data_IF_588266524105
#
_entry.id   IF_588266524105
#
_cell.length_a   1.000
_cell.length_b   1.000
_cell.length_c   1.000
_cell.angle_alpha   90.00
_cell.angle_beta   90.00
_cell.angle_gamma   90.00
#
_symmetry.space_group_name_H-M   'P 1'
#
loop_
_entity.id
_entity.type
_entity.pdbx_description
1 polymer ?
#
# COMPACT_ATOMS: atom_id res chain seq x y z
N UNK A 1 28.90 -27.54 -23.52
CA UNK A 1 26.98 -27.31 -22.79
C UNK A 1 27.11 -26.32 -22.46
N UNK A 2 26.40 -25.28 -22.69
CA UNK A 2 26.21 -23.56 -21.96
C UNK A 2 25.03 -24.31 -21.35
N UNK A 3 25.54 -23.74 -20.20
CA UNK A 3 24.17 -23.45 -19.00
C UNK A 3 23.24 -22.34 -19.58
N UNK A 4 21.74 -22.67 -20.04
CA UNK A 4 21.20 -21.30 -20.44
C UNK A 4 21.11 -20.59 -19.28
N UNK A 5 20.75 -19.06 -19.56
CA UNK A 5 20.91 -18.35 -18.44
C UNK A 5 19.44 -18.14 -18.01
N UNK A 6 19.62 -18.09 -16.39
CA UNK A 6 18.53 -18.24 -15.60
C UNK A 6 17.58 -17.42 -16.23
N UNK A 7 16.16 -18.40 -16.13
CA UNK A 7 14.79 -17.27 -16.53
C UNK A 7 14.86 -15.09 -15.79
N UNK A 8 15.15 -14.66 -16.92
CA UNK A 8 14.83 -13.31 -16.43
C UNK A 8 13.69 -13.38 -15.06
N UNK A 9 13.54 -13.15 -13.87
CA UNK A 9 12.07 -13.04 -13.48
C UNK A 9 11.84 -11.47 -13.74
N UNK A 10 10.94 -11.17 -14.97
CA UNK A 10 10.47 -9.71 -15.20
C UNK A 10 9.93 -9.62 -14.19
N UNK A 11 10.24 -8.56 -12.77
CA UNK A 11 9.39 -7.71 -12.37
C UNK A 11 7.82 -7.54 -12.69
N UNK A 12 6.80 -7.97 -12.13
CA UNK A 12 5.45 -7.42 -12.36
C UNK A 12 5.30 -6.61 -12.66
N UNK A 13 4.67 -5.43 -13.54
CA UNK A 13 4.26 -3.97 -13.85
C UNK A 13 3.53 -3.74 -12.29
N UNK A 14 4.13 -1.97 -11.84
CA UNK A 14 3.00 -1.73 -10.57
C UNK A 14 1.47 -1.23 -10.86
N UNK A 15 1.12 -1.28 -9.60
CA UNK A 15 -0.40 -1.16 -9.98
C UNK A 15 -0.53 0.37 -10.88
N UNK A 16 -1.61 0.27 -11.09
CA UNK A 16 -1.90 1.82 -11.69
C UNK A 16 -2.21 2.61 -11.08
N UNK A 17 -2.99 2.42 -9.57
CA UNK A 17 -2.66 2.78 -8.25
C UNK A 17 -1.91 3.72 -7.87
N UNK A 18 -0.96 2.46 -7.69
CA UNK A 18 0.24 3.30 -7.12
C UNK A 18 0.98 4.33 -7.94
N UNK A 19 0.94 4.10 -9.45
CA UNK A 19 1.50 5.16 -10.33
C UNK A 19 0.82 6.11 -10.53
N UNK A 20 -0.66 6.14 -10.57
CA UNK A 20 -1.37 7.49 -10.63
C UNK A 20 -1.07 8.12 -9.19
N UNK A 21 -0.64 7.70 -8.14
CA UNK A 21 -0.63 8.64 -6.65
C UNK A 21 0.70 8.75 -6.44
N UNK A 22 1.81 8.24 -6.82
CA UNK A 22 2.92 8.41 -6.83
C UNK A 22 3.46 9.99 -6.72
N UNK A 23 3.01 10.74 -7.85
CA UNK A 23 3.10 12.10 -8.04
C UNK A 23 2.84 13.02 -6.46
N UNK A 24 2.50 12.82 -5.71
CA UNK A 24 1.49 13.24 -4.22
C UNK A 24 2.94 13.23 -3.27
N UNK A 25 3.99 12.36 -3.93
CA UNK A 25 5.17 12.60 -3.10
C UNK A 25 6.36 13.36 -2.98
N UNK A 26 6.52 13.33 -1.79
CA UNK A 26 7.89 14.76 -1.95
C UNK A 26 9.16 13.66 -2.51
N UNK A 27 10.01 14.95 -3.19
CA UNK A 27 11.02 13.92 -3.64
C UNK A 27 11.67 13.18 -2.68
N UNK A 28 12.77 12.38 -2.89
CA UNK A 28 13.59 11.33 -2.06
C UNK A 28 12.23 10.99 -0.72
N UNK A 29 11.13 10.43 -0.77
CA UNK A 29 10.44 10.14 -0.10
C UNK A 29 10.48 8.92 1.04
N UNK A 30 10.36 8.99 1.64
CA UNK A 30 10.11 7.20 2.68
C UNK A 30 9.35 6.48 2.50
N UNK A 31 9.14 5.53 1.80
CA UNK A 31 7.98 4.68 1.60
C UNK A 31 8.25 2.80 1.88
N UNK A 32 7.41 3.08 2.77
CA UNK A 32 6.95 1.48 3.10
C UNK A 32 5.99 0.80 2.27
N UNK A 33 6.60 -0.29 1.84
CA UNK A 33 5.87 -1.39 0.72
C UNK A 33 5.57 -2.38 1.72
N UNK A 34 4.16 -2.99 2.07
CA UNK A 34 3.49 -4.01 2.87
C UNK A 34 3.04 -4.85 2.70
N UNK A 35 4.03 -6.34 3.01
CA UNK A 35 3.73 -7.83 2.32
C UNK A 35 4.64 -7.12 0.75
N UNK A 36 5.65 -6.81 0.49
CA UNK A 36 5.85 -6.14 -1.11
C UNK A 36 5.88 -7.42 -2.01
N UNK A 37 5.91 -8.89 -1.43
CA UNK A 37 6.41 -9.77 -2.29
C UNK A 37 7.67 -9.98 -3.16
N UNK A 38 7.45 -9.55 -4.68
CA UNK A 38 8.52 -9.85 -5.58
C UNK A 38 8.77 -8.30 -5.71
N UNK A 39 8.33 -7.52 -4.66
CA UNK A 39 8.71 -5.96 -4.92
C UNK A 39 8.53 -4.94 -6.43
N UNK A 40 7.47 -5.30 -7.28
CA UNK A 40 7.26 -4.79 -8.06
C UNK A 40 6.91 -3.15 -7.99
N UNK A 41 6.05 -2.47 -6.49
CA UNK A 41 6.34 -1.28 -6.03
C UNK A 41 7.40 -0.79 -5.80
N UNK A 42 7.97 -1.82 -5.05
CA UNK A 42 9.66 -1.33 -4.58
C UNK A 42 10.62 -1.08 -5.66
N UNK A 43 10.66 -1.89 -6.77
CA UNK A 43 11.05 -1.15 -7.93
C UNK A 43 10.97 0.02 -8.56
N UNK A 44 9.33 0.12 -8.53
CA UNK A 44 8.89 1.52 -9.14
C UNK A 44 9.48 2.84 -8.43
N UNK A 45 9.24 2.50 -7.04
CA UNK A 45 9.80 3.46 -5.86
C UNK A 45 11.13 4.06 -6.07
N UNK A 46 11.85 3.11 -5.92
CA UNK A 46 13.32 2.59 -5.84
C UNK A 46 13.87 3.95 -7.64
N UNK A 47 12.88 3.41 -8.59
CA UNK A 47 13.54 4.02 -10.04
C UNK A 47 12.69 5.62 -10.12
N UNK A 48 11.91 5.75 -9.07
CA UNK A 48 11.48 7.49 -8.96
C UNK A 48 11.95 8.17 -8.10
N UNK A 49 13.46 7.54 -7.35
CA UNK A 49 14.48 7.95 -6.18
C UNK A 49 13.42 7.90 -5.10
N UNK A 50 12.63 7.61 -4.85
CA UNK A 50 12.25 7.85 -3.15
C UNK A 50 12.94 6.27 -2.40
N UNK A 51 13.25 6.37 -0.98
CA UNK A 51 14.07 5.49 -0.64
C UNK A 51 12.76 4.70 0.08
N UNK A 52 12.78 3.24 0.19
CA UNK A 52 12.19 2.07 -0.05
C UNK A 52 12.81 1.31 1.54
N UNK A 53 11.22 1.13 2.34
CA UNK A 53 11.80 -0.45 2.83
C UNK A 53 10.64 -0.97 3.17
N UNK A 54 11.11 -2.11 2.72
CA UNK A 54 10.28 -3.80 1.93
C UNK A 54 9.85 -4.19 3.45
N UNK A 55 8.93 -4.99 3.45
CA UNK A 55 8.13 -5.67 4.79
C UNK A 55 7.54 -6.97 3.86
N UNK A 56 8.17 -7.68 4.40
CA UNK A 56 7.72 -9.83 3.56
C UNK A 56 7.64 -10.49 5.06
N UNK A 57 7.36 -11.94 4.46
CA UNK A 57 7.75 -12.85 5.67
C UNK A 57 8.48 -13.73 4.62
N UNK A 58 8.79 -13.89 3.13
CA UNK A 58 9.33 -14.44 3.00
C UNK A 58 11.03 -13.98 2.51
N UNK A 59 11.83 -14.39 3.00
CA UNK A 59 13.10 -14.01 3.18
C UNK A 59 14.28 -13.88 1.95
N UNK A 60 13.40 -15.33 0.63
CA UNK A 60 13.81 -15.64 -0.50
C UNK A 60 13.23 -14.25 -1.21
N UNK A 61 12.31 -13.55 -1.14
CA UNK A 61 11.82 -12.49 -1.87
C UNK A 61 12.11 -11.24 -1.65
N UNK A 62 12.52 -11.02 -0.45
CA UNK A 62 13.42 -9.92 0.08
C UNK A 62 15.14 -10.04 -0.44
N UNK A 63 15.48 -11.33 -0.62
CA UNK A 63 17.01 -11.54 -1.26
C UNK A 63 17.09 -11.05 -2.58
N UNK A 64 16.13 -10.84 -2.99
CA UNK A 64 16.25 -10.78 -4.36
C UNK A 64 16.10 -8.59 -4.47
N UNK A 65 15.96 -8.34 -3.23
CA UNK A 65 15.73 -6.78 -3.14
C UNK A 65 16.43 -5.99 -2.92
N UNK A 66 17.31 -6.76 -2.28
CA UNK A 66 19.39 -6.76 -1.73
C UNK A 66 19.73 -5.44 -2.94
N UNK A 67 20.34 -4.23 -1.83
CA UNK A 67 20.96 -3.09 -2.93
C UNK A 67 19.39 -2.16 -3.50
N UNK A 68 18.17 -2.54 -3.72
CA UNK A 68 17.32 -1.67 -4.33
C UNK A 68 16.65 -0.98 -2.57
N UNK A 69 16.11 -1.94 -1.88
CA UNK A 69 15.58 -1.28 -0.60
C UNK A 69 16.36 -1.68 0.47
N UNK A 70 15.40 -1.26 1.72
CA UNK A 70 15.96 -1.81 2.67
C UNK A 70 14.63 -2.86 3.44
N UNK A 71 15.24 -4.14 3.63
CA UNK A 71 14.35 -5.20 3.86
C UNK A 71 14.07 -5.52 5.10
N UNK A 72 13.31 -5.55 5.71
CA UNK A 72 12.75 -6.83 6.69
C UNK A 72 11.70 -7.92 6.62
N UNK A 73 12.25 -9.00 7.38
CA UNK A 73 11.69 -9.93 7.50
C UNK A 73 10.85 -10.07 8.38
N UNK A 74 9.15 -10.55 8.08
CA UNK A 74 8.64 -10.69 9.22
C UNK A 74 7.52 -11.14 8.77
N UNK A 75 6.83 -12.00 9.75
CA UNK A 75 4.85 -12.52 9.21
C UNK A 75 4.21 -11.88 10.58
N UNK A 76 3.19 -10.47 9.52
CA UNK A 76 2.34 -9.66 10.02
C UNK A 76 1.48 -10.29 10.56
N UNK A 77 1.03 -11.63 9.73
CA UNK A 77 -0.57 -11.87 10.92
C UNK A 77 0.34 -12.63 12.25
N UNK A 78 1.72 -13.06 12.37
CA UNK A 78 1.93 -13.44 13.52
C UNK A 78 2.94 -13.00 14.59
N UNK A 79 3.66 -11.94 13.90
CA UNK A 79 4.82 -11.46 14.37
C UNK A 79 4.09 -10.59 15.15
N UNK A 80 4.72 -9.21 16.37
CA UNK A 80 4.68 -8.00 16.91
C UNK A 80 5.13 -7.28 15.10
N UNK A 81 4.34 -5.66 15.32
CA UNK A 81 4.65 -5.03 14.24
C UNK A 81 6.13 -4.51 14.61
N UNK A 82 7.33 -5.13 13.18
CA UNK A 82 8.53 -4.89 12.73
C UNK A 82 9.09 -3.49 12.68
N UNK A 83 8.29 -2.50 12.71
CA UNK A 83 9.05 -1.28 12.80
C UNK A 83 8.50 -0.05 13.77
N UNK A 84 8.92 -0.33 15.03
CA UNK A 84 8.13 0.57 16.17
C UNK A 84 8.95 1.99 15.81
N UNK A 85 7.47 2.41 15.96
CA UNK A 85 8.24 4.18 15.82
C UNK A 85 8.65 4.76 14.59
N UNK A 86 8.96 3.90 13.53
CA UNK A 86 9.46 4.42 11.97
C UNK A 86 8.23 5.12 11.72
N UNK A 87 8.63 6.21 11.22
CA UNK A 87 7.49 6.90 10.19
C UNK A 87 7.70 7.08 8.66
N UNK A 88 7.06 7.47 8.09
CA UNK A 88 6.99 7.08 6.58
C UNK A 88 6.45 7.92 6.06
N UNK A 89 6.50 8.94 4.67
CA UNK A 89 6.13 9.89 3.86
C UNK A 89 4.94 8.77 3.13
N UNK A 90 5.14 7.72 2.87
CA UNK A 90 3.48 6.98 2.13
C UNK A 90 4.27 5.16 2.81
N UNK A 91 3.02 4.73 3.42
CA UNK A 91 2.61 3.38 3.22
C UNK A 91 1.83 2.94 2.50
N UNK A 92 2.16 1.86 1.89
CA UNK A 92 1.55 1.29 0.49
C UNK A 92 1.27 -0.05 0.72
N UNK A 93 0.18 -0.65 0.41
CA UNK A 93 -0.68 -1.87 0.66
C UNK A 93 -1.32 -2.77 -0.57
N UNK A 94 -0.72 -3.34 -1.22
CA UNK A 94 -1.56 -3.87 -2.28
C UNK A 94 -1.75 -5.44 -2.17
N UNK A 95 -2.59 -6.24 -2.67
CA UNK A 95 -3.36 -7.80 -2.65
C UNK A 95 -2.72 -8.53 -0.85
N UNK A 96 -3.09 -7.27 -0.35
CA UNK A 96 -2.63 -7.67 1.26
C UNK A 96 -3.58 -7.54 2.34
N UNK A 97 -4.86 -7.85 3.14
CA UNK A 97 -5.38 -7.77 3.73
C UNK A 97 -4.95 -8.68 5.26
N UNK A 98 -4.87 -7.81 6.57
CA UNK A 98 -4.74 -8.21 7.70
C UNK A 98 -5.45 -7.09 8.60
N UNK A 99 -6.39 -7.38 8.83
CA UNK A 99 -7.06 -6.12 9.66
C UNK A 99 -7.04 -5.31 11.09
N UNK A 100 -6.38 -6.53 11.68
CA UNK A 100 -5.36 -6.19 12.93
C UNK A 100 -4.33 -4.84 12.97
N UNK A 101 -3.57 -5.21 11.57
CA UNK A 101 -2.37 -4.65 11.30
C UNK A 101 -3.09 -2.70 11.07
N UNK A 102 -3.94 -2.42 11.00
CA UNK A 102 -4.54 -1.02 10.55
C UNK A 102 -3.50 0.01 11.73
N UNK A 103 -4.11 0.06 12.53
CA UNK A 103 -3.51 0.77 13.70
C UNK A 103 -1.85 0.77 13.43
N UNK A 104 -1.17 -0.15 13.24
CA UNK A 104 0.29 -0.04 13.55
C UNK A 104 0.57 0.89 12.03
N UNK A 105 -0.05 0.12 10.77
CA UNK A 105 -0.33 1.30 9.20
C UNK A 105 -0.24 2.17 9.42
N UNK A 106 -1.28 2.90 10.61
CA UNK A 106 -1.49 4.21 10.51
C UNK A 106 -0.53 4.73 11.73
N UNK A 107 -0.12 4.23 12.54
CA UNK A 107 1.11 4.91 13.30
C UNK A 107 2.13 4.70 12.39
N UNK A 108 2.87 4.12 11.15
CA UNK A 108 3.76 4.13 10.47
C UNK A 108 3.53 5.12 9.34
N UNK A 109 2.19 6.06 9.26
CA UNK A 109 2.09 7.05 8.16
C UNK A 109 2.80 8.22 9.30
N UNK A 110 3.64 9.27 8.49
CA UNK A 110 3.85 10.31 8.72
C UNK A 110 3.05 11.34 8.78
N UNK A 111 2.74 12.37 9.38
CA UNK A 111 1.70 13.51 9.80
C UNK A 111 2.16 14.40 8.12
N UNK A 112 1.23 14.16 7.39
CA UNK A 112 0.72 14.64 6.14
C UNK A 112 1.24 13.68 5.41
N UNK A 113 1.38 12.16 5.93
CA UNK A 113 1.81 11.19 4.75
C UNK A 113 0.65 10.47 3.90
N UNK A 114 1.03 9.47 3.42
CA UNK A 114 -0.27 9.08 2.54
C UNK A 114 -0.40 7.60 2.71
N UNK A 115 -1.73 7.14 2.77
CA UNK A 115 -1.23 5.64 2.88
C UNK A 115 -2.03 5.63 1.45
N UNK A 116 -1.80 4.74 0.72
CA UNK A 116 -2.08 3.96 -0.54
C UNK A 116 -2.29 2.28 -0.36
N UNK A 117 -3.71 2.52 -0.44
CA UNK A 117 -3.61 0.68 -0.40
C UNK A 117 -5.03 0.43 -1.37
N UNK A 118 -4.19 -0.79 -1.67
CA UNK A 118 -5.26 -1.24 -3.03
C UNK A 118 -5.53 -2.74 -2.20
N UNK A 119 -6.47 -3.31 -2.39
CA UNK A 119 -6.58 -5.13 -1.85
C UNK A 119 -7.58 -5.39 -2.77
N UNK A 120 -8.48 -6.94 -2.73
CA UNK A 120 -9.51 -7.32 -3.70
C UNK A 120 -10.71 -7.30 -2.55
N UNK A 121 -11.95 -7.20 -2.98
CA UNK A 121 -13.41 -6.92 -2.10
C UNK A 121 -14.00 -8.34 -2.26
N UNK A 122 -15.13 -8.14 -1.75
CA UNK A 122 -15.89 -9.61 -1.46
C UNK A 122 -16.10 -10.21 -2.91
N UNK A 123 -17.01 -9.39 -3.35
CA UNK A 123 -17.36 -9.79 -4.75
C UNK A 123 -16.09 -10.43 -5.83
N UNK A 124 -14.55 -10.29 -5.70
CA UNK A 124 -13.76 -11.05 -6.09
C UNK A 124 -13.47 -12.61 -5.72
N UNK A 125 -14.15 -13.57 -5.14
CA UNK A 125 -14.28 -14.79 -4.65
C UNK A 125 -15.23 -15.27 -5.72
N UNK A 126 -15.89 -14.68 -6.41
CA UNK A 126 -16.33 -15.16 -7.42
C UNK A 126 -15.54 -15.41 -9.35
N UNK A 127 -14.71 -14.25 -8.77
CA UNK A 127 -13.68 -14.93 -10.32
C UNK A 127 -12.59 -15.34 -9.94
N UNK A 128 -11.89 -15.60 -8.65
CA UNK A 128 -10.71 -16.10 -8.67
C UNK A 128 -10.06 -16.49 -6.98
N UNK A 129 -8.89 -16.12 -6.98
CA UNK A 129 -8.27 -16.22 -5.09
C UNK A 129 -7.73 -14.98 -4.97
N UNK A 130 -7.62 -14.39 -4.03
CA UNK A 130 -8.45 -15.01 -2.81
C UNK A 130 -10.01 -15.46 -2.70
N UNK A 131 -10.26 -16.53 -2.24
CA UNK A 131 -12.06 -16.54 -1.56
C UNK A 131 -12.31 -16.42 -0.07
N UNK A 132 -11.42 -16.79 0.83
CA UNK A 132 -11.76 -16.68 2.04
C UNK A 132 -12.10 -14.90 2.60
N UNK A 133 -12.98 -14.92 3.23
CA UNK A 133 -13.91 -13.98 3.70
C UNK A 133 -12.86 -13.03 4.52
N UNK A 134 -12.10 -13.38 4.88
CA UNK A 134 -11.27 -12.80 5.99
C UNK A 134 -9.68 -12.20 5.51
N UNK A 135 -9.66 -12.52 3.82
CA UNK A 135 -8.21 -11.55 2.84
C UNK A 135 -9.08 -10.74 2.27
N UNK A 136 -10.67 -10.81 2.09
CA UNK A 136 -11.95 -9.68 1.20
C UNK A 136 -12.35 -9.04 1.61
N UNK A 137 -11.78 -7.46 1.57
CA UNK A 137 -13.12 -6.50 2.06
C UNK A 137 -14.58 -6.50 1.68
N UNK A 138 -15.06 -5.94 2.89
CA UNK A 138 -16.58 -5.83 2.86
C UNK A 138 -16.89 -4.69 1.80
N UNK A 139 -18.12 -4.07 1.55
CA UNK A 139 -18.64 -2.95 0.88
C UNK A 139 -18.12 -1.73 1.61
N UNK A 140 -16.95 -0.44 1.48
CA UNK A 140 -16.70 0.67 1.75
C UNK A 140 -16.16 0.26 3.23
N UNK A 141 -15.40 -0.76 3.28
CA UNK A 141 -14.94 -1.06 4.14
C UNK A 141 -13.43 -0.45 4.56
N UNK A 142 -12.63 -0.41 3.82
CA UNK A 142 -11.38 0.46 3.72
C UNK A 142 -11.58 2.03 4.25
N UNK A 143 -12.85 2.80 4.03
CA UNK A 143 -13.53 4.10 4.39
C UNK A 143 -13.45 3.85 5.83
N UNK A 144 -14.51 2.52 6.20
CA UNK A 144 -14.64 2.61 7.41
C UNK A 144 -13.38 2.42 8.45
N UNK A 145 -12.48 1.73 8.07
CA UNK A 145 -11.70 1.57 9.07
C UNK A 145 -10.33 2.65 8.90
N UNK A 146 -10.50 3.43 7.96
CA UNK A 146 -10.23 5.20 8.25
C UNK A 146 -10.96 5.85 9.07
N UNK A 147 -12.42 5.84 9.13
CA UNK A 147 -12.91 6.87 9.67
C UNK A 147 -13.05 6.14 11.44
N UNK A 148 -12.60 4.30 11.78
CA UNK A 148 -12.41 4.19 12.98
C UNK A 148 -11.46 4.55 13.63
N UNK A 149 -9.91 4.81 12.99
CA UNK A 149 -9.16 5.72 13.89
C UNK A 149 -9.40 6.97 14.22
N UNK A 150 -10.18 8.17 13.44
CA UNK A 150 -11.01 9.21 14.15
C UNK A 150 -11.71 8.74 15.26
N UNK A 151 -12.24 7.81 15.90
CA UNK A 151 -13.11 8.17 16.69
C UNK A 151 -12.56 7.95 18.29
N UNK A 152 -11.28 8.03 18.49
CA UNK A 152 -10.94 8.31 19.92
C UNK A 152 -11.34 9.69 20.81
N UNK A 153 -11.82 9.33 21.83
CA UNK A 153 -12.77 10.68 22.23
C UNK A 153 -11.56 11.07 22.97
N UNK A 154 -10.81 11.94 22.92
CA UNK A 154 -10.06 13.22 23.29
C UNK A 154 -10.95 14.69 23.40
N UNK A 155 -11.50 15.02 24.37
CA UNK A 155 -11.95 15.81 24.99
C UNK A 155 -11.03 17.06 25.39
N UNK A 156 -10.01 17.44 24.50
CA UNK A 156 -9.16 18.40 24.27
C UNK A 156 -8.32 18.14 23.33
N UNK A 157 -8.50 19.52 22.59
CA UNK A 157 -8.50 20.21 21.38
C UNK A 157 -8.20 19.43 19.65
N UNK A 158 -8.45 20.09 18.90
CA UNK A 158 -9.26 20.07 17.61
C UNK A 158 -8.55 18.85 17.20
N UNK A 159 -9.32 17.91 16.31
CA UNK A 159 -8.53 16.78 15.30
C UNK A 159 -7.26 16.80 14.40
N UNK A 160 -6.57 16.84 14.73
CA UNK A 160 -4.81 17.19 14.15
C UNK A 160 -4.68 15.74 13.28
N UNK A 161 -5.41 14.52 13.59
CA UNK A 161 -5.29 13.27 13.52
C UNK A 161 -6.15 12.36 12.32
N UNK A 162 -6.95 13.40 11.29
CA UNK A 162 -8.02 13.05 10.90
C UNK A 162 -7.57 12.40 9.71
N UNK A 163 -7.87 11.44 8.89
CA UNK A 163 -7.29 10.96 7.61
C UNK A 163 -8.29 12.00 6.32
N UNK A 164 -8.02 12.33 5.81
CA UNK A 164 -8.30 13.31 4.37
C UNK A 164 -8.21 11.90 3.27
N UNK A 165 -9.22 11.64 2.74
CA UNK A 165 -9.54 10.71 1.81
C UNK A 165 -9.64 11.76 0.36
N UNK A 166 -8.13 11.49 -0.08
CA UNK A 166 -8.30 11.86 -1.47
C UNK A 166 -8.97 11.32 -2.90
N UNK A 167 -8.93 10.32 -2.63
CA UNK A 167 -9.59 9.59 -3.62
C UNK A 167 -9.77 7.91 -2.83
N UNK A 168 -10.90 7.22 -3.12
CA UNK A 168 -11.69 6.05 -2.67
C UNK A 168 -12.66 5.17 -4.49
N UNK A 169 -12.18 4.18 -5.11
CA UNK A 169 -12.80 3.38 -5.69
C UNK A 169 -13.07 1.99 -5.12
N UNK A 170 -14.38 1.80 -5.56
CA UNK A 170 -14.56 0.04 -5.43
C UNK A 170 -15.27 -0.47 -6.57
N UNK A 171 -14.95 -1.79 -7.35
CA UNK A 171 -15.32 -2.39 -8.04
C UNK A 171 -14.53 -3.08 -9.17
N UNK A 172 -14.72 -3.47 -10.33
CA UNK A 172 -14.65 -4.39 -10.86
C UNK A 172 -13.70 -3.56 -11.99
N UNK A 173 -11.87 -4.22 -11.93
CA UNK A 173 -10.75 -3.81 -12.75
C UNK A 173 -10.62 -4.76 -13.99
N UNK A 174 -11.03 -4.73 -15.35
CA UNK A 174 -10.92 -5.92 -15.86
C UNK A 174 -9.37 -6.37 -15.91
N UNK A 175 -9.57 -6.90 -17.29
CA UNK A 175 -8.37 -7.96 -17.18
C UNK A 175 -7.29 -7.00 -18.15
N UNK A 176 -5.75 -6.95 -17.94
CA UNK A 176 -5.00 -6.20 -18.48
C UNK A 176 -3.73 -6.97 -18.65
N UNK A 177 -3.09 -7.31 -19.95
CA UNK A 177 -2.13 -8.09 -20.31
C UNK A 177 -2.47 -9.36 -19.31
N UNK A 178 -1.35 -9.27 -18.57
CA UNK A 178 -1.27 -10.97 -17.59
C UNK A 178 -1.89 -10.95 -16.08
N UNK A 179 -2.96 -9.51 -16.45
CA UNK A 179 -3.41 -9.23 -14.85
C UNK A 179 -4.36 -9.82 -15.25
N UNK A 180 -5.39 -11.01 -14.48
CA UNK A 180 -6.75 -11.11 -14.76
C UNK A 180 -7.76 -9.78 -13.97
N UNK A 181 -9.06 -9.92 -14.29
CA UNK A 181 -9.98 -8.93 -13.88
C UNK A 181 -10.33 -9.00 -12.00
N UNK A 182 -10.22 -8.20 -11.76
CA UNK A 182 -10.20 -8.19 -10.43
C UNK A 182 -11.39 -7.21 -9.76
N UNK A 183 -12.14 -7.81 -8.43
CA UNK A 183 -12.66 -6.79 -7.91
C UNK A 183 -11.69 -6.16 -6.37
N UNK A 184 -11.82 -5.09 -6.43
CA UNK A 184 -10.89 -4.24 -5.61
C UNK A 184 -11.86 -3.04 -5.09
N UNK A 185 -11.68 -2.62 -3.76
CA UNK A 185 -11.34 -1.93 -2.94
C UNK A 185 -9.97 -0.95 -3.17
N UNK A 186 -9.60 0.32 -3.27
CA UNK A 186 -8.39 1.37 -3.39
C UNK A 186 -8.74 2.78 -2.67
N UNK A 187 -7.98 2.80 -1.91
CA UNK A 187 -8.22 4.24 -1.70
C UNK A 187 -6.24 4.96 -1.29
N UNK A 188 -6.53 6.59 -1.61
CA UNK A 188 -5.31 7.24 -1.01
C UNK A 188 -5.94 7.72 -0.46
N UNK A 189 -5.30 8.20 0.79
CA UNK A 189 -5.81 9.19 1.94
C UNK A 189 -3.98 9.64 2.64
N UNK A 190 -4.62 11.08 3.38
CA UNK A 190 -3.36 11.65 3.93
C UNK A 190 -3.77 11.84 5.17
N UNK A 191 -2.59 11.53 5.86
CA UNK A 191 -2.41 11.43 7.49
C UNK A 191 -2.65 13.45 7.81
N UNK A 192 -3.68 13.49 8.66
CA UNK A 192 -3.85 15.57 9.14
C UNK A 192 -4.33 15.66 7.77
N UNK A 193 -4.03 17.37 7.87
CA UNK A 193 -4.32 18.56 7.36
C UNK A 193 -2.76 18.27 6.38
N UNK A 194 -2.82 18.32 5.64
CA UNK A 194 -1.41 18.54 4.52
C UNK A 194 -1.40 19.97 4.59
N UNK A 195 0.05 20.67 4.38
CA UNK A 195 0.29 21.73 4.64
C UNK A 195 -0.69 22.30 3.71
N UNK A 196 -1.21 23.66 4.35
CA UNK A 196 -1.71 24.53 3.22
C UNK A 196 -1.34 25.31 1.88
N UNK A 197 -2.06 24.90 0.95
CA UNK A 197 -1.22 25.20 -0.37
C UNK A 197 -1.14 24.06 -1.45
N UNK A 198 -0.94 22.80 -1.01
CA UNK A 198 -1.01 21.56 -1.96
C UNK A 198 -2.74 21.27 -2.38
N UNK A 199 -2.98 21.47 -3.40
CA UNK A 199 -4.39 20.94 -4.36
C UNK A 199 -3.91 20.34 -4.38
N UNK A 200 -4.71 18.87 -4.37
CA UNK A 200 -4.24 17.54 -5.06
C UNK A 200 -5.14 17.55 -6.25
N UNK A 201 -3.97 18.02 -6.87
CA UNK A 201 -4.34 17.94 -8.42
C UNK A 201 -4.85 16.60 -8.82
N UNK A 202 -6.24 16.71 -8.85
CA UNK A 202 -6.40 15.76 -10.04
C UNK A 202 -6.52 15.97 -11.33
N UNK A 203 -5.17 15.29 -12.02
CA UNK A 203 -5.28 15.47 -13.56
C UNK A 203 -6.19 14.29 -13.87
N UNK A 204 -7.07 14.27 -15.04
CA UNK A 204 -7.63 13.66 -15.47
C UNK A 204 -6.41 12.80 -16.18
N UNK A 205 -6.63 11.04 -16.18
CA UNK A 205 -6.10 10.21 -17.51
C UNK A 205 -6.26 10.47 -18.46
N UNK A 206 -4.79 10.56 -19.35
CA UNK A 206 -4.61 10.89 -20.35
C UNK A 206 -4.93 9.71 -21.35
#
# INVERSE_FOLDING_TARGET
MEIPPPPSHAVAAPSDWIVRWTPLLPTHAQVLDVACGHGRHVHWFARAGHHVTAVDRDPALLALLAGVADTVAADLEADPWPLPGRRFDAVVVTNYLWRALFPALEAAVAPGGLLIYETFAQAHAALGRPRRPEFLLRPGELLALLRASDATPSNSLPPSKGWHVIAFEEGRLPARGDVPEREVQRVVARLGNGPPGHADLLSPPG
#
